data_IF_400014443277
#
_entry.id   IF_400014443277
#
_cell.length_a   1.000
_cell.length_b   1.000
_cell.length_c   1.000
_cell.angle_alpha   90.00
_cell.angle_beta   90.00
_cell.angle_gamma   90.00
#
_symmetry.space_group_name_H-M   'P 1'
#
loop_
_entity.id
_entity.type
_entity.pdbx_description
1 polymer ?
#
# COMPACT_ATOMS: atom_id res chain seq x y z
N UNK A 1 4.31 7.85 -24.81
CA UNK A 1 2.78 7.83 -24.94
C UNK A 1 2.26 8.88 -24.16
N UNK A 2 1.08 9.16 -24.21
CA UNK A 2 0.20 10.30 -23.63
C UNK A 2 0.58 10.17 -22.21
N UNK A 3 0.89 11.46 -21.32
CA UNK A 3 0.74 11.31 -20.06
C UNK A 3 -0.75 11.29 -19.66
N UNK A 4 -0.84 10.82 -18.00
CA UNK A 4 -1.85 10.28 -17.34
C UNK A 4 -1.94 11.02 -16.61
N UNK A 5 -3.24 11.81 -16.64
CA UNK A 5 -3.64 12.62 -15.26
C UNK A 5 -4.41 11.63 -13.89
N UNK A 6 -4.09 12.57 -12.63
CA UNK A 6 -4.46 12.02 -11.65
C UNK A 6 -6.02 11.31 -11.44
N UNK A 7 -6.66 11.82 -12.27
CA UNK A 7 -7.95 10.93 -12.79
C UNK A 7 -7.63 9.02 -13.02
N UNK A 8 -6.87 9.16 -14.11
CA UNK A 8 -6.55 8.00 -14.85
C UNK A 8 -5.42 7.11 -14.18
N UNK A 9 -4.86 7.42 -13.00
CA UNK A 9 -4.28 6.45 -12.20
C UNK A 9 -4.32 5.68 -11.59
N UNK A 10 -4.71 4.77 -10.75
CA UNK A 10 -4.84 3.95 -9.69
C UNK A 10 -3.56 4.08 -9.46
N UNK A 11 -4.48 4.21 -7.55
CA UNK A 11 -3.67 4.69 -6.52
C UNK A 11 -4.27 3.37 -5.33
N UNK A 12 -3.10 2.35 -4.60
CA UNK A 12 -3.70 1.84 -3.77
C UNK A 12 -2.32 1.61 -3.12
N UNK A 13 -2.58 1.30 -1.52
CA UNK A 13 -1.50 1.04 -0.67
C UNK A 13 -1.07 -0.09 -0.93
N UNK A 14 0.16 -0.13 -0.88
CA UNK A 14 1.19 -1.11 -1.03
C UNK A 14 1.83 -0.92 -2.44
N UNK A 15 1.33 -0.31 -3.02
CA UNK A 15 1.82 0.43 -4.68
C UNK A 15 3.58 0.49 -4.43
N UNK A 16 4.37 0.09 -5.33
CA UNK A 16 5.88 0.22 -4.77
C UNK A 16 6.26 1.48 -4.91
N UNK A 17 5.84 1.72 -6.22
CA UNK A 17 6.29 3.07 -6.85
C UNK A 17 5.90 4.33 -6.06
N UNK A 18 4.95 4.15 -5.05
CA UNK A 18 4.95 5.45 -3.73
C UNK A 18 6.07 5.40 -2.88
N UNK A 19 6.52 5.99 -2.40
CA UNK A 19 7.31 6.20 -1.37
C UNK A 19 6.91 6.20 -0.40
N UNK A 20 7.66 5.91 1.48
CA UNK A 20 7.19 5.00 1.88
C UNK A 20 6.60 6.36 3.15
N UNK A 21 7.50 7.91 2.66
CA UNK A 21 7.06 8.59 3.26
C UNK A 21 5.48 9.24 3.30
N UNK A 22 5.07 8.88 2.15
CA UNK A 22 4.01 9.53 1.47
C UNK A 22 2.80 8.50 2.37
N UNK A 23 3.55 7.09 2.39
CA UNK A 23 2.55 6.54 3.49
C UNK A 23 2.60 6.91 4.90
N UNK A 24 4.16 6.68 5.85
CA UNK A 24 3.70 7.73 6.59
C UNK A 24 3.27 8.87 6.84
N UNK A 25 2.95 10.15 6.20
CA UNK A 25 2.47 11.10 6.14
C UNK A 25 0.93 10.56 6.58
N UNK A 26 0.39 9.75 5.28
CA UNK A 26 -0.88 9.64 5.30
C UNK A 26 -1.07 8.84 6.71
N UNK A 27 -0.53 7.86 7.06
CA UNK A 27 -0.67 7.31 8.70
C UNK A 27 -0.40 8.43 9.78
N UNK A 28 0.24 9.21 9.91
CA UNK A 28 0.41 10.14 10.45
C UNK A 28 -0.74 11.52 10.89
N UNK A 29 -1.64 12.13 9.70
CA UNK A 29 -2.55 12.79 9.47
C UNK A 29 -3.60 11.58 9.50
N UNK A 30 -3.73 10.52 9.13
CA UNK A 30 -5.09 10.50 8.66
C UNK A 30 -5.60 9.31 10.31
N UNK A 31 -4.94 9.08 11.46
CA UNK A 31 -4.79 8.64 12.79
C UNK A 31 -4.50 9.34 13.08
N UNK A 32 -4.41 10.39 13.46
CA UNK A 32 -3.75 11.69 14.17
C UNK A 32 -3.28 11.11 15.32
N UNK A 33 -2.10 10.66 14.64
CA UNK A 33 -0.86 9.96 15.47
C UNK A 33 -0.16 10.99 16.57
N UNK A 34 0.16 11.27 18.02
CA UNK A 34 0.58 11.87 18.56
C UNK A 34 1.49 12.47 18.70
N UNK A 35 2.26 13.16 18.29
CA UNK A 35 3.15 13.99 17.79
C UNK A 35 4.56 13.29 18.58
N UNK A 36 4.25 12.86 19.55
CA UNK A 36 6.04 12.66 20.74
C UNK A 36 6.13 11.01 20.26
N UNK A 37 5.13 10.32 19.67
CA UNK A 37 5.24 8.67 19.32
C UNK A 37 4.84 8.75 17.82
N UNK A 38 5.29 9.72 16.98
CA UNK A 38 5.48 9.84 15.41
C UNK A 38 7.14 9.23 15.69
N UNK A 39 8.16 9.39 16.07
CA UNK A 39 9.48 9.17 16.16
C UNK A 39 9.17 7.78 16.43
N UNK A 40 8.01 6.95 16.75
CA UNK A 40 8.59 4.90 17.12
C UNK A 40 7.82 4.41 16.32
N UNK A 41 6.66 4.95 15.94
CA UNK A 41 5.43 4.40 14.48
C UNK A 41 6.43 4.92 13.02
N UNK A 42 7.17 4.05 12.61
CA UNK A 42 7.28 4.66 11.39
C UNK A 42 6.92 3.29 10.46
N UNK A 43 6.88 3.87 9.18
CA UNK A 43 6.83 3.16 7.83
C UNK A 43 7.91 2.66 7.20
N UNK A 44 8.00 1.54 6.85
CA UNK A 44 9.16 0.75 6.20
C UNK A 44 9.24 -0.07 5.31
N UNK A 45 9.86 -0.15 4.13
CA UNK A 45 9.58 -1.15 3.13
C UNK A 45 11.05 -1.76 2.97
N UNK A 46 10.80 -2.79 2.49
CA UNK A 46 12.25 -3.76 2.57
C UNK A 46 12.36 -4.60 0.59
N UNK A 47 12.91 -3.95 0.09
CA UNK A 47 12.84 -4.49 -1.09
C UNK A 47 13.64 -5.53 -1.06
N UNK A 48 13.96 -6.01 -0.38
CA UNK A 48 15.01 -7.53 0.09
C UNK A 48 13.47 -8.54 -0.08
N UNK A 49 12.64 -8.57 0.78
CA UNK A 49 11.34 -9.49 1.18
C UNK A 49 10.18 -9.03 0.55
N UNK A 50 10.41 -7.73 -0.08
CA UNK A 50 9.54 -7.27 -0.41
C UNK A 50 8.22 -7.08 0.22
N UNK A 51 8.31 -6.66 1.72
CA UNK A 51 7.27 -6.50 2.73
C UNK A 51 7.30 -5.21 2.95
N UNK A 52 6.11 -4.80 3.87
CA UNK A 52 6.19 -3.42 4.27
C UNK A 52 5.81 -3.28 5.67
N UNK A 53 6.54 -2.92 6.70
CA UNK A 53 6.32 -3.06 8.80
C UNK A 53 5.98 -1.58 8.67
N UNK A 54 5.16 -1.36 9.85
CA UNK A 54 5.33 -0.54 10.33
C UNK A 54 5.30 -0.93 12.00
N UNK A 55 6.28 0.07 12.36
CA UNK A 55 7.27 -0.27 13.21
C UNK A 55 6.41 0.38 14.56
N UNK A 56 6.40 -0.15 15.88
CA UNK A 56 5.64 0.51 16.70
C UNK A 56 4.54 0.69 16.54
N UNK A 57 3.54 -0.73 16.22
CA UNK A 57 2.34 -0.54 16.59
C UNK A 57 0.92 -0.76 17.76
N UNK A 58 1.79 -1.02 18.79
CA UNK A 58 1.39 -0.93 19.91
C UNK A 58 1.61 0.08 20.89
N UNK A 59 2.22 1.54 20.36
CA UNK A 59 3.20 2.26 21.08
C UNK A 59 2.06 3.25 21.66
N UNK A 60 0.51 2.89 20.79
CA UNK A 60 -0.51 4.04 20.97
C UNK A 60 -1.42 3.43 22.00
N UNK A 61 -2.10 4.57 23.08
CA UNK A 61 -2.71 4.20 24.34
C UNK A 61 -4.22 3.35 23.77
N UNK A 62 -4.84 2.62 24.43
CA UNK A 62 -6.46 1.79 23.99
C UNK A 62 -6.99 2.93 23.98
N UNK A 63 -6.77 4.40 24.46
CA UNK A 63 -7.50 5.00 24.16
C UNK A 63 -7.71 5.95 23.42
N UNK A 64 -7.25 5.66 22.39
CA UNK A 64 -6.43 6.14 21.32
C UNK A 64 -7.60 6.15 20.33
N UNK A 65 -8.67 6.82 20.12
CA UNK A 65 -10.40 6.98 18.93
C UNK A 65 -10.01 6.60 17.99
N UNK A 66 -8.71 7.10 17.22
CA UNK A 66 -8.51 6.83 15.69
C UNK A 66 -8.26 5.47 15.76
N UNK A 67 -7.20 5.31 16.10
CA UNK A 67 -6.43 4.11 16.46
C UNK A 67 -7.32 2.65 17.23
N UNK A 68 -8.39 2.76 17.54
CA UNK A 68 -8.85 1.60 17.89
C UNK A 68 -10.51 1.46 17.95
N UNK A 69 -11.04 3.02 16.98
CA UNK A 69 -12.05 3.33 17.32
C UNK A 69 -12.49 3.19 15.30
N UNK A 70 -12.45 4.58 15.10
CA UNK A 70 -12.65 4.94 14.15
C UNK A 70 -12.06 3.96 13.12
N UNK A 71 -10.39 3.99 12.86
CA UNK A 71 -9.91 3.08 11.65
C UNK A 71 -8.99 1.48 12.48
N UNK A 72 -10.04 1.74 13.46
CA UNK A 72 -9.50 0.37 13.86
C UNK A 72 -10.51 -0.29 14.78
N UNK A 73 -9.96 -1.29 15.29
CA UNK A 73 -10.89 -2.25 16.55
C UNK A 73 -9.61 -2.65 17.70
N UNK A 74 -10.73 -2.89 18.63
CA UNK A 74 -10.02 -3.33 20.06
C UNK A 74 -8.83 -4.41 19.74
N UNK A 75 -9.32 -5.94 18.47
CA UNK A 75 -8.82 -6.58 18.37
C UNK A 75 -7.40 -5.88 17.56
N UNK A 76 -7.75 -4.81 16.63
CA UNK A 76 -7.03 -4.78 15.72
C UNK A 76 -7.00 -3.58 15.32
N UNK A 77 -5.56 -2.56 15.53
CA UNK A 77 -5.73 -1.23 15.57
C UNK A 77 -5.66 -0.85 14.61
N UNK A 78 -5.74 0.54 14.07
CA UNK A 78 -5.30 0.93 12.41
C UNK A 78 -4.17 0.79 11.94
N UNK A 79 -2.97 0.63 12.85
CA UNK A 79 -1.69 0.98 12.21
C UNK A 79 -1.64 -1.00 11.85
N UNK A 80 -1.95 -1.82 12.87
CA UNK A 80 -1.76 -3.32 12.11
C UNK A 80 -2.62 -3.34 10.85
N UNK A 81 -3.83 -2.98 10.83
CA UNK A 81 -4.48 -2.85 9.61
C UNK A 81 -4.29 -1.96 8.15
N UNK A 82 -3.64 -1.05 8.48
CA UNK A 82 -2.61 -0.40 7.72
C UNK A 82 -1.45 -1.45 6.93
N UNK A 83 -0.68 -1.96 8.28
CA UNK A 83 0.02 -2.79 7.44
C UNK A 83 -0.36 -3.96 6.69
N UNK A 84 -1.47 -5.16 6.78
CA UNK A 84 -1.71 -5.56 6.56
C UNK A 84 -2.47 -5.13 5.47
N UNK A 85 -2.89 -4.12 5.07
CA UNK A 85 -3.40 -3.41 3.97
C UNK A 85 -1.95 -3.32 3.01
N UNK A 86 -0.89 -2.71 3.24
CA UNK A 86 0.11 -2.21 2.37
C UNK A 86 1.12 -3.61 2.43
N UNK A 87 0.43 -5.11 2.70
CA UNK A 87 1.37 -6.20 2.54
C UNK A 87 0.23 -7.08 1.68
N UNK A 88 -1.26 -6.24 1.48
CA UNK A 88 -1.71 -7.15 0.57
C UNK A 88 -2.88 -8.32 1.22
N UNK A 89 -2.47 -8.13 2.31
CA UNK A 89 -3.52 -9.24 3.36
C UNK A 89 -4.46 -8.63 3.65
N UNK A 90 -5.71 -9.81 4.08
CA UNK A 90 -7.11 -9.75 4.63
C UNK A 90 -6.75 -9.44 6.00
N UNK A 91 -7.36 -8.57 7.01
CA UNK A 91 -6.93 -8.85 8.67
C UNK A 91 -8.12 -10.05 8.66
N UNK A 92 -7.49 -10.92 9.76
CA UNK A 92 -8.11 -12.04 10.34
C UNK A 92 -7.79 -11.90 11.83
N UNK A 93 -8.87 -12.12 12.48
CA UNK A 93 -8.61 -12.79 13.93
C UNK A 93 -9.01 -13.75 14.47
N UNK A 94 -8.25 -14.21 15.34
CA UNK A 94 -8.74 -15.61 16.08
C UNK A 94 -8.33 -15.58 17.61
N UNK A 95 -9.41 -16.19 17.98
CA UNK A 95 -9.55 -16.48 19.30
C UNK A 95 -8.77 -17.73 19.75
N UNK A 96 -8.24 -17.96 20.92
CA UNK A 96 -7.17 -18.89 21.23
C UNK A 96 -8.30 -19.88 22.16
N UNK A 97 -8.47 -21.09 22.07
CA UNK A 97 -9.40 -22.06 22.63
C UNK A 97 -8.57 -22.56 23.04
N UNK A 98 -9.57 -23.56 24.19
CA UNK A 98 -8.53 -25.04 25.12
C UNK A 98 -10.08 -25.87 24.78
N UNK A 99 -9.75 -27.01 24.20
CA UNK A 99 -10.64 -28.35 23.99
C UNK A 99 -10.36 -28.74 25.23
N UNK A 100 -11.41 -29.99 25.18
CA UNK A 100 -11.59 -30.78 26.25
C UNK A 100 -10.24 -31.68 27.09
N UNK A 101 -9.26 -31.43 25.90
CA UNK A 101 -7.65 -32.26 26.10
C UNK A 101 -7.12 -31.49 26.37
N UNK A 102 -7.32 -30.16 26.73
CA UNK A 102 -6.48 -28.97 27.38
C UNK A 102 -5.37 -28.61 26.39
N UNK A 103 -5.43 -28.72 25.14
CA UNK A 103 -4.75 -27.53 24.57
C UNK A 103 -5.30 -26.90 23.48
N UNK A 104 -4.61 -26.19 23.67
CA UNK A 104 -5.22 -24.55 22.53
C UNK A 104 -5.26 -24.86 21.12
N UNK A 105 -6.02 -24.38 20.77
CA UNK A 105 -6.26 -24.13 19.04
C UNK A 105 -7.20 -22.68 18.63
N UNK A 106 -6.45 -22.20 17.46
CA UNK A 106 -7.25 -21.21 17.22
C UNK A 106 -8.57 -21.17 16.02
N UNK A 107 -9.57 -20.07 16.90
CA UNK A 107 -10.58 -20.41 15.47
C UNK A 107 -11.03 -18.58 15.67
N UNK A 108 -11.43 -18.64 14.05
CA UNK A 108 -11.66 -17.42 13.28
C UNK A 108 -12.92 -17.03 14.03
N UNK A 109 -12.45 -15.50 14.74
CA UNK A 109 -13.60 -14.94 14.76
C UNK A 109 -14.65 -13.91 14.20
N UNK A 110 -15.39 -14.53 13.30
CA UNK A 110 -16.20 -14.00 12.63
C UNK A 110 -16.35 -12.77 12.54
N UNK A 111 -17.30 -12.34 13.37
CA UNK A 111 -17.36 -11.03 14.29
C UNK A 111 -16.41 -9.85 13.82
N UNK A 112 -15.04 -10.01 15.08
CA UNK A 112 -14.23 -9.18 14.77
C UNK A 112 -13.63 -9.24 13.25
N UNK A 113 -13.16 -10.36 13.07
CA UNK A 113 -12.68 -10.37 11.13
C UNK A 113 -13.95 -9.63 10.55
N UNK A 114 -14.83 -9.56 10.51
CA UNK A 114 -15.98 -8.56 9.51
C UNK A 114 -15.48 -7.09 9.98
N UNK A 115 -15.73 -7.05 11.65
CA UNK A 115 -15.42 -5.57 12.33
C UNK A 115 -14.27 -5.12 11.69
N UNK A 116 -12.93 -5.48 11.98
CA UNK A 116 -11.80 -5.61 10.81
C UNK A 116 -11.68 -4.74 9.43
N UNK A 117 -12.55 -5.70 8.36
CA UNK A 117 -12.40 -5.92 7.17
C UNK A 117 -12.85 -4.72 6.85
N UNK A 118 -14.02 -3.88 7.81
CA UNK A 118 -14.82 -2.69 7.29
C UNK A 118 -13.90 -1.57 7.80
N UNK A 119 -13.01 -1.79 8.87
CA UNK A 119 -12.23 -0.65 8.81
C UNK A 119 -11.18 -0.80 8.04
N UNK A 120 -10.58 -1.78 7.56
CA UNK A 120 -9.61 -1.48 6.76
C UNK A 120 -9.93 -1.05 5.23
N UNK A 121 -11.22 -1.21 5.15
CA UNK A 121 -12.17 -0.93 3.56
C UNK A 121 -12.07 1.00 4.02
N UNK A 122 -12.39 1.14 4.87
CA UNK A 122 -12.30 2.34 5.56
C UNK A 122 -10.76 3.30 5.11
N UNK A 123 -9.94 2.63 5.92
CA UNK A 123 -8.61 3.27 5.47
C UNK A 123 -8.16 3.32 4.10
N UNK A 124 -8.37 1.90 3.39
CA UNK A 124 -8.59 2.15 1.65
C UNK A 124 -9.09 3.30 1.14
N UNK A 125 -10.62 3.62 1.43
CA UNK A 125 -10.55 5.04 0.82
C UNK A 125 -10.49 5.81 1.33
N UNK A 126 -9.68 6.12 2.37
CA UNK A 126 -9.21 7.41 2.97
C UNK A 126 -7.93 7.56 2.03
N UNK A 127 -7.48 6.99 1.90
CA UNK A 127 -5.77 6.94 1.34
C UNK A 127 -5.95 7.27 -0.48
N UNK A 128 -7.29 6.86 -0.86
CA UNK A 128 -7.58 7.34 -2.39
C UNK A 128 -8.07 8.91 -2.30
N UNK A 129 -8.50 8.84 -1.38
CA UNK A 129 -8.73 10.57 -0.84
C UNK A 129 -7.78 11.77 -0.11
N UNK A 130 -6.77 11.06 -0.01
CA UNK A 130 -5.79 11.54 0.74
C UNK A 130 -4.68 11.96 -0.20
N UNK A 131 -4.34 11.04 -1.31
CA UNK A 131 -3.27 10.93 -1.83
C UNK A 131 -3.45 12.17 -2.84
N UNK A 132 -4.43 12.32 -3.09
CA UNK A 132 -4.84 13.53 -4.32
C UNK A 132 -5.27 14.90 -4.24
N UNK A 133 -5.35 14.84 -2.57
CA UNK A 133 -5.91 15.64 -1.85
C UNK A 133 -5.09 17.03 -2.39
N UNK A 134 -3.89 17.08 -1.73
CA UNK A 134 -2.92 18.00 -1.70
C UNK A 134 -2.80 18.47 -2.88
N UNK A 135 -2.55 19.81 -3.33
CA UNK A 135 -2.73 19.82 -5.13
C UNK A 135 -0.98 19.45 -5.55
N UNK A 136 0.34 19.77 -4.33
CA UNK A 136 1.95 20.06 -4.67
C UNK A 136 2.08 18.29 -4.57
N UNK A 137 1.36 17.88 -3.76
CA UNK A 137 1.78 16.26 -3.28
C UNK A 137 0.98 15.40 -5.00
N UNK A 138 0.06 15.74 -5.58
CA UNK A 138 -0.53 15.43 -6.56
C UNK A 138 -0.11 15.70 -7.86
N UNK A 139 0.68 16.89 -7.76
CA UNK A 139 1.72 17.03 -9.46
C UNK A 139 3.36 16.24 -9.09
N UNK A 140 3.37 16.19 -7.64
CA UNK A 140 4.72 15.44 -8.13
C UNK A 140 4.81 13.63 -8.27
N UNK A 141 3.13 12.93 -7.33
CA UNK A 141 3.31 12.09 -7.76
C UNK A 141 2.33 11.43 -9.19
N UNK A 142 2.05 12.58 -9.84
CA UNK A 142 1.29 12.60 -10.90
C UNK A 142 2.74 12.67 -12.19
N UNK A 143 3.86 12.98 -11.71
CA UNK A 143 4.83 13.42 -12.90
C UNK A 143 5.46 12.08 -12.64
N UNK A 144 6.07 11.62 -11.02
CA UNK A 144 6.64 10.57 -10.73
C UNK A 144 5.95 9.04 -11.44
N UNK A 145 5.10 8.92 -11.34
CA UNK A 145 4.15 7.67 -11.92
C UNK A 145 4.46 7.76 -13.58
N UNK A 146 4.09 8.89 -14.18
CA UNK A 146 4.41 9.58 -15.78
C UNK A 146 5.37 8.54 -16.06
N UNK A 147 6.85 9.40 -15.31
CA UNK A 147 8.28 9.36 -15.78
C UNK A 147 8.51 7.79 -15.51
N UNK A 148 8.12 6.96 -14.77
CA UNK A 148 8.54 5.54 -13.82
C UNK A 148 7.76 4.62 -14.71
N UNK A 149 5.93 4.58 -15.23
CA UNK A 149 5.33 3.49 -14.93
C UNK A 149 4.91 3.81 -16.24
N UNK A 150 4.65 5.16 -16.60
CA UNK A 150 3.83 5.17 -18.22
C UNK A 150 4.58 5.38 -18.92
N UNK A 151 6.37 5.94 -19.08
CA UNK A 151 6.94 5.87 -19.80
C UNK A 151 7.70 5.08 -20.32
N UNK A 152 8.00 3.83 -19.22
CA UNK A 152 8.75 2.81 -19.36
C UNK A 152 7.76 1.77 -19.66
N UNK A 153 6.73 1.57 -19.68
CA UNK A 153 5.74 0.78 -20.07
C UNK A 153 5.49 0.18 -22.04
N UNK A 154 5.87 -1.11 -21.88
CA UNK A 154 5.97 -1.52 -23.09
C UNK A 154 4.63 -0.60 -24.03
N UNK A 155 4.45 0.11 -24.98
CA UNK A 155 3.57 -0.24 -25.71
C UNK A 155 3.29 -0.80 -26.45
N UNK A 156 1.79 -0.77 -27.07
CA UNK A 156 1.40 -2.05 -27.72
C UNK A 156 1.20 -1.52 -29.30
N UNK A 157 2.01 -1.90 -29.98
CA UNK A 157 2.00 -1.39 -31.52
C UNK A 157 1.30 -2.35 -31.82
N UNK A 158 0.44 -2.51 -32.54
CA UNK A 158 -0.15 -2.87 -33.91
C UNK A 158 0.70 -2.95 -35.04
N UNK A 159 2.01 -3.14 -35.03
CA UNK A 159 2.69 -2.98 -35.55
C UNK A 159 4.09 -3.44 -35.13
N UNK A 160 4.63 -3.31 -34.99
CA UNK A 160 5.83 -3.02 -34.31
C UNK A 160 6.33 -2.72 -33.78
N UNK A 161 7.15 -1.84 -33.76
CA UNK A 161 8.13 -1.39 -32.80
C UNK A 161 9.04 -1.91 -32.03
N UNK A 162 9.52 -1.36 -31.82
CA UNK A 162 10.38 -1.48 -31.08
C UNK A 162 11.37 -2.02 -30.37
N UNK A 163 11.70 -1.14 -30.14
CA UNK A 163 12.33 -1.29 -29.87
C UNK A 163 13.20 -1.76 -28.51
N UNK A 164 13.44 -1.14 -28.65
CA UNK A 164 14.25 -1.51 -27.78
C UNK A 164 14.68 -0.95 -27.44
N UNK A 165 15.02 -1.32 -26.74
CA UNK A 165 15.67 -1.54 -26.35
C UNK A 165 16.25 -1.27 -25.81
N UNK A 166 16.43 -0.73 -25.67
CA UNK A 166 16.40 -0.89 -25.89
C UNK A 166 16.84 -0.95 -24.64
N UNK A 167 16.24 -1.05 -24.42
CA UNK A 167 16.89 -1.56 -24.04
C UNK A 167 16.37 -1.73 -23.39
N UNK A 168 17.03 -1.04 -23.75
CA UNK A 168 17.10 -1.65 -23.71
C UNK A 168 16.98 -1.67 -23.29
N UNK A 169 16.97 -1.94 -23.21
CA UNK A 169 16.27 -2.02 -23.45
C UNK A 169 16.55 -2.56 -23.21
N UNK A 170 16.76 -2.17 -22.37
CA UNK A 170 16.14 -3.23 -22.90
C UNK A 170 16.06 -3.30 -22.80
N UNK A 171 16.56 -3.00 -22.91
CA UNK A 171 15.76 -3.54 -23.91
C UNK A 171 15.53 -3.87 -23.73
N UNK A 172 15.41 -3.36 -23.30
CA UNK A 172 15.17 -3.87 -24.18
C UNK A 172 14.77 -3.97 -24.32
N UNK A 173 14.72 -4.23 -23.68
CA UNK A 173 14.74 -4.88 -24.49
C UNK A 173 14.57 -5.07 -23.99
N UNK A 174 14.53 -5.66 -23.95
CA UNK A 174 13.92 -5.71 -24.80
C UNK A 174 13.42 -5.63 -24.77
N UNK A 175 13.45 -5.56 -24.40
CA UNK A 175 13.03 -5.46 -25.75
C UNK A 175 13.07 -5.43 -25.90
N UNK A 176 13.07 -5.41 -25.15
CA UNK A 176 12.59 -5.34 -25.83
C UNK A 176 12.60 -5.40 -26.09
N UNK A 177 13.19 -5.58 -26.03
CA UNK A 177 12.90 -5.65 -27.09
C UNK A 177 11.97 -6.28 -27.71
N UNK A 178 12.25 -6.03 -27.15
CA UNK A 178 11.74 -6.00 -28.57
C UNK A 178 11.29 -6.56 -28.56
N UNK A 179 11.37 -6.27 -28.43
CA UNK A 179 10.89 -6.43 -29.65
C UNK A 179 10.73 -6.45 -29.37
N UNK A 180 10.98 -6.19 -29.46
CA UNK A 180 10.82 -6.30 -30.36
C UNK A 180 10.91 -6.10 -30.48
N UNK A 181 11.11 -6.05 -30.46
CA UNK A 181 11.73 -5.60 -31.10
C UNK A 181 11.59 -5.81 -31.15
N UNK A 182 11.48 -5.68 -31.52
CA UNK A 182 11.08 -5.16 -32.29
C UNK A 182 10.93 -4.97 -32.48
N UNK A 183 11.23 -4.70 -32.82
CA UNK A 183 11.03 -4.45 -33.66
C UNK A 183 11.26 -4.51 -32.81
N UNK A 184 11.70 -4.46 -32.56
CA UNK A 184 11.59 -4.78 -33.02
C UNK A 184 11.69 -4.84 -33.31
#
# INVERSE_FOLDING_TARGET
PKDLDASEIEVRLGATWIDKEYIQQFMYETFNTPFYLQRSIEVNYSSFTAEWQIKGKSSVSYNDVAAYTTYGTSRANAYKILEDSLNLRDVRIYDTIEDADGKERRVLNAKETTLAAQKQQTIREAFKDWIWKDPERRQTLVRQYNEEMNSTRPREYNGSHITFGGMNPAITLREHQKSAIAHV
#
